data_IF_449829599637
#
_entry.id   IF_449829599637
#
_cell.length_a   1.000
_cell.length_b   1.000
_cell.length_c   1.000
_cell.angle_alpha   90.00
_cell.angle_beta   90.00
_cell.angle_gamma   90.00
#
_symmetry.space_group_name_H-M   'P 1'
#
loop_
_entity.id
_entity.type
_entity.pdbx_description
1 polymer ?
#
# COMPACT_ATOMS: atom_id res chain seq x y z
N UNK A 1 -6.99 8.31 -14.09
CA UNK A 1 -6.28 8.60 -14.89
C UNK A 1 -5.32 7.60 -14.26
N UNK A 2 -4.30 7.05 -15.29
CA UNK A 2 -3.54 5.62 -14.88
C UNK A 2 -3.00 5.51 -13.66
N UNK A 3 -2.93 4.75 -12.62
CA UNK A 3 -2.98 4.61 -11.32
C UNK A 3 -1.42 4.67 -10.90
N UNK A 4 0.08 4.07 -11.61
CA UNK A 4 1.62 4.09 -10.83
C UNK A 4 2.35 3.83 -12.56
N UNK A 5 3.53 4.34 -12.05
CA UNK A 5 4.43 3.55 -12.76
C UNK A 5 5.36 2.68 -12.03
N UNK A 6 4.31 1.99 -11.04
CA UNK A 6 5.42 0.88 -9.76
C UNK A 6 4.66 -0.49 -10.45
N UNK A 7 5.77 -1.20 -11.28
CA UNK A 7 5.35 -2.24 -11.34
C UNK A 7 6.48 -3.59 -11.08
N UNK A 8 5.78 -4.74 -11.16
CA UNK A 8 7.01 -6.14 -10.24
C UNK A 8 7.18 -6.76 -11.40
N UNK A 9 8.05 -7.27 -11.61
CA UNK A 9 9.13 -8.13 -12.77
C UNK A 9 9.41 -9.72 -12.47
N UNK A 10 9.33 -9.92 -11.24
CA UNK A 10 9.71 -11.36 -11.31
C UNK A 10 8.24 -12.44 -11.06
N UNK A 11 8.47 -13.41 -11.30
CA UNK A 11 7.85 -14.29 -11.63
C UNK A 11 6.69 -14.75 -11.13
N UNK A 12 7.45 -14.67 -9.21
CA UNK A 12 6.52 -14.87 -8.66
C UNK A 12 6.21 -13.69 -7.30
N UNK A 13 5.61 -12.23 -8.37
CA UNK A 13 5.72 -10.95 -7.35
C UNK A 13 4.41 -10.47 -7.74
N UNK A 14 3.84 -9.83 -6.80
CA UNK A 14 2.68 -8.78 -7.04
C UNK A 14 2.82 -7.62 -6.65
N UNK A 15 1.26 -6.85 -6.28
CA UNK A 15 1.57 -5.84 -5.80
C UNK A 15 -0.18 -5.51 -5.75
N UNK A 16 -0.34 -4.65 -4.71
CA UNK A 16 -1.56 -3.66 -4.53
C UNK A 16 -1.22 -2.27 -4.70
N UNK A 17 -2.17 -0.90 -4.62
CA UNK A 17 -2.17 0.15 -4.23
C UNK A 17 -3.01 0.20 -2.96
N UNK A 18 -2.43 0.87 -1.96
CA UNK A 18 -3.40 2.36 -1.36
C UNK A 18 -3.75 3.46 -2.16
N UNK A 19 -4.91 3.70 -2.16
CA UNK A 19 -5.29 4.94 -2.85
C UNK A 19 -5.14 6.26 -2.06
N UNK A 20 -4.15 7.45 -2.38
CA UNK A 20 -4.12 8.45 -1.53
C UNK A 20 -5.44 9.05 -1.58
N UNK A 21 -6.45 8.75 -2.24
CA UNK A 21 -7.36 8.93 -2.25
C UNK A 21 -8.84 8.37 -0.69
N UNK A 22 -7.96 7.57 -0.08
CA UNK A 22 -7.81 6.69 1.30
C UNK A 22 -7.09 7.39 2.50
N UNK A 23 -6.07 7.72 2.40
CA UNK A 23 -4.86 8.68 3.05
C UNK A 23 -5.12 9.92 3.46
N UNK A 24 -4.89 10.31 1.96
CA UNK A 24 -4.31 11.89 1.93
C UNK A 24 -5.86 12.47 2.99
N UNK A 25 -5.22 13.24 4.06
CA UNK A 25 -6.13 14.35 4.47
C UNK A 25 -5.78 15.62 4.39
N UNK A 26 -7.10 16.53 4.11
CA UNK A 26 -6.89 17.96 3.80
C UNK A 26 -8.02 18.49 5.27
N UNK A 27 -7.13 19.34 5.44
CA UNK A 27 -7.99 20.67 6.42
C UNK A 27 -8.46 21.86 6.00
N UNK A 28 -9.54 21.98 6.23
CA UNK A 28 -10.05 23.45 5.65
C UNK A 28 -8.80 24.34 6.32
N UNK A 29 -9.31 25.78 5.71
CA UNK A 29 -7.93 26.62 6.20
C UNK A 29 -8.54 27.80 7.24
N UNK A 30 -10.07 27.95 7.31
CA UNK A 30 -10.44 28.32 8.47
C UNK A 30 -11.13 27.49 9.62
N UNK A 31 -10.89 28.01 11.01
CA UNK A 31 -11.12 26.96 12.20
C UNK A 31 -12.19 27.57 11.92
N UNK A 32 -13.49 26.12 12.91
CA UNK A 32 -14.29 26.56 13.51
C UNK A 32 -14.43 27.29 15.02
N UNK A 33 -15.29 27.72 15.74
CA UNK A 33 -15.72 28.48 16.54
C UNK A 33 -14.38 27.68 18.30
N UNK A 34 -14.40 26.45 17.98
CA UNK A 34 -13.65 25.86 19.03
C UNK A 34 -12.39 25.73 18.82
N UNK A 35 -11.45 26.30 17.83
CA UNK A 35 -10.40 26.33 17.00
C UNK A 35 -9.87 25.37 16.22
N UNK A 36 -10.91 24.38 16.18
CA UNK A 36 -10.46 22.80 15.18
C UNK A 36 -10.65 23.41 13.81
N UNK A 37 -9.94 23.07 12.54
CA UNK A 37 -10.34 22.92 11.49
C UNK A 37 -11.08 21.53 11.14
N UNK A 38 -12.11 21.66 10.09
CA UNK A 38 -12.44 20.44 9.63
C UNK A 38 -11.53 20.18 8.90
N UNK A 39 -11.70 18.23 9.15
CA UNK A 39 -10.34 17.46 8.17
C UNK A 39 -11.29 16.66 7.10
N UNK A 40 -10.64 16.37 6.16
CA UNK A 40 -11.53 15.27 5.10
C UNK A 40 -10.72 14.66 4.54
N UNK A 41 -10.87 13.00 3.85
CA UNK A 41 -10.32 12.64 3.13
C UNK A 41 -10.00 12.99 1.92
N UNK A 42 -9.18 12.83 0.90
CA UNK A 42 -8.93 13.28 -0.36
C UNK A 42 -10.30 13.03 -1.09
N UNK A 43 -11.19 12.10 -1.06
CA UNK A 43 -12.03 10.87 -1.41
C UNK A 43 -13.06 11.93 -1.36
N UNK A 44 -13.32 12.69 -0.56
CA UNK A 44 -14.62 13.13 -0.09
C UNK A 44 -14.39 14.72 -0.50
N UNK A 45 -13.36 15.31 -1.21
CA UNK A 45 -13.70 16.71 -1.55
C UNK A 45 -13.41 16.49 -3.26
N UNK A 46 -14.67 17.18 -3.83
CA UNK A 46 -14.75 17.40 -5.49
C UNK A 46 -13.49 18.48 -6.08
N UNK A 47 -13.88 18.44 -7.29
CA UNK A 47 -12.67 19.04 -8.08
C UNK A 47 -12.38 20.48 -8.10
N UNK A 48 -13.59 21.36 -7.18
CA UNK A 48 -14.12 22.82 -7.16
C UNK A 48 -13.46 23.00 -6.16
N UNK A 49 -13.16 21.99 -4.60
CA UNK A 49 -13.16 22.03 -3.13
C UNK A 49 -11.65 21.89 -3.31
N UNK A 50 -11.35 20.96 -4.18
CA UNK A 50 -9.08 20.70 -4.56
C UNK A 50 -8.56 22.02 -5.28
N UNK A 51 -9.57 23.20 -5.66
CA UNK A 51 -8.93 23.62 -7.05
C UNK A 51 -9.28 25.70 -6.36
N UNK A 52 -10.14 25.42 -5.02
CA UNK A 52 -10.87 26.14 -5.12
C UNK A 52 -9.77 27.42 -3.89
N UNK A 53 -9.04 26.34 -3.22
CA UNK A 53 -8.13 27.01 -2.22
C UNK A 53 -8.18 27.11 -1.00
N UNK A 54 -9.56 26.75 -0.28
CA UNK A 54 -9.80 26.54 0.90
C UNK A 54 -9.50 25.39 1.71
N UNK A 55 -9.04 24.19 0.80
CA UNK A 55 -9.07 23.04 1.60
C UNK A 55 -6.89 23.16 1.13
N UNK A 56 -6.56 22.70 2.41
CA UNK A 56 -4.86 22.43 2.31
C UNK A 56 -4.57 21.17 2.79
N UNK A 57 -3.13 20.77 2.04
CA UNK A 57 -2.75 19.15 2.34
C UNK A 57 -2.12 19.05 3.95
N UNK A 58 -2.71 17.97 4.88
CA UNK A 58 -2.51 18.23 6.03
C UNK A 58 -1.21 16.95 5.69
N UNK A 59 0.18 17.39 5.84
CA UNK A 59 1.25 16.53 5.99
C UNK A 59 1.10 15.55 7.47
N UNK A 60 1.19 16.28 8.50
CA UNK A 60 1.13 15.45 9.69
C UNK A 60 -0.24 14.63 9.77
N UNK A 61 -1.41 14.81 9.57
CA UNK A 61 -2.66 14.31 9.91
C UNK A 61 -2.76 13.02 8.91
N UNK A 62 -1.75 13.30 7.19
CA UNK A 62 -1.72 12.35 6.10
C UNK A 62 -0.91 10.98 6.87
N UNK A 63 0.68 11.50 7.53
CA UNK A 63 1.28 10.68 7.85
C UNK A 63 0.51 10.03 9.07
N UNK A 64 0.18 10.53 9.63
CA UNK A 64 -0.85 9.92 11.29
C UNK A 64 -1.37 8.62 10.44
N UNK A 65 -2.62 9.08 9.38
CA UNK A 65 -3.09 8.02 8.98
C UNK A 65 -2.38 6.74 8.06
N UNK A 66 -1.79 7.21 7.01
CA UNK A 66 -0.45 6.34 6.44
C UNK A 66 -0.15 5.12 7.77
N UNK A 67 0.42 5.97 8.48
CA UNK A 67 1.33 5.23 9.69
C UNK A 67 0.22 4.27 10.41
N UNK A 68 -0.85 4.76 10.53
CA UNK A 68 -2.12 3.92 11.24
C UNK A 68 -2.75 2.73 10.43
N UNK A 69 -2.67 2.88 8.87
CA UNK A 69 -3.07 1.82 8.47
C UNK A 69 -2.01 0.75 8.08
N UNK A 70 -0.65 1.32 7.97
CA UNK A 70 0.41 0.51 7.80
C UNK A 70 0.96 -0.72 9.19
N UNK A 71 0.63 0.23 9.97
CA UNK A 71 0.80 -0.41 11.26
C UNK A 71 0.03 -1.62 11.52
N UNK A 72 -1.44 -1.29 11.38
CA UNK A 72 -2.56 -2.38 11.49
C UNK A 72 -2.11 -3.75 10.32
N UNK A 73 -1.96 -3.26 8.91
CA UNK A 73 -2.38 -4.31 8.17
C UNK A 73 -0.62 -5.07 8.69
N UNK A 74 0.29 -4.84 9.08
CA UNK A 74 1.30 -5.39 9.38
C UNK A 74 1.60 -6.16 10.52
N UNK A 75 0.69 -5.63 11.65
CA UNK A 75 0.21 -6.44 12.83
C UNK A 75 -1.03 -7.34 12.04
N UNK A 76 -1.86 -7.42 11.42
CA UNK A 76 -3.08 -8.54 10.71
C UNK A 76 -2.27 -9.22 9.61
N UNK A 77 -0.95 -8.60 8.61
CA UNK A 77 -0.40 -9.82 7.82
C UNK A 77 1.15 -10.98 8.85
N UNK A 78 1.48 -10.40 9.59
CA UNK A 78 2.50 -11.10 10.78
C UNK A 78 1.67 -12.22 11.68
N UNK A 79 0.41 -11.93 12.00
CA UNK A 79 -0.68 -12.81 12.66
C UNK A 79 -1.12 -14.04 11.92
N UNK A 80 -0.95 -13.77 10.32
CA UNK A 80 -1.67 -14.45 9.58
C UNK A 80 -0.22 -15.28 8.51
N UNK A 81 1.15 -14.62 9.14
CA UNK A 81 1.70 -15.37 8.12
C UNK A 81 3.28 -15.60 9.60
N UNK A 82 3.54 -15.99 9.80
CA UNK A 82 4.43 -16.17 11.05
C UNK A 82 5.73 -16.24 10.76
N UNK A 83 6.30 -16.42 9.53
CA UNK A 83 7.47 -16.80 8.62
C UNK A 83 7.74 -15.63 8.06
N UNK A 84 7.02 -14.48 8.21
CA UNK A 84 7.53 -13.04 8.04
C UNK A 84 8.01 -12.57 9.37
N UNK A 85 9.33 -11.49 9.33
CA UNK A 85 9.58 -10.63 10.57
C UNK A 85 9.67 -9.25 9.88
N UNK A 86 9.65 -8.37 10.68
CA UNK A 86 9.59 -7.05 9.99
C UNK A 86 11.60 -6.92 9.97
N UNK A 87 11.76 -5.82 8.24
CA UNK A 87 13.35 -6.05 8.40
C UNK A 87 14.04 -4.93 9.22
N UNK A 88 15.17 -4.90 9.19
CA UNK A 88 15.87 -3.81 9.63
C UNK A 88 15.44 -2.14 9.27
N UNK A 89 15.33 -1.04 10.28
CA UNK A 89 14.89 -0.24 9.33
C UNK A 89 15.56 0.29 8.75
N UNK A 90 15.03 1.09 7.62
CA UNK A 90 15.37 1.76 6.31
C UNK A 90 16.30 0.47 5.51
N UNK A 91 15.82 -0.40 5.69
CA UNK A 91 16.19 -1.14 4.42
C UNK A 91 15.42 -0.68 2.97
N UNK A 92 16.51 -0.58 2.33
CA UNK A 92 16.37 -0.03 0.79
C UNK A 92 16.74 -1.23 -0.37
N UNK A 93 15.59 -2.10 -0.71
CA UNK A 93 16.01 -3.08 -1.69
C UNK A 93 16.56 -2.28 -3.15
N UNK A 94 15.92 -1.15 -3.24
CA UNK A 94 15.84 -0.59 -4.62
C UNK A 94 16.04 1.13 -4.37
N UNK A 95 16.05 2.00 -5.43
CA UNK A 95 16.65 3.17 -5.19
C UNK A 95 14.78 3.95 -4.68
N UNK A 96 13.72 3.14 -5.08
CA UNK A 96 12.55 3.25 -4.42
C UNK A 96 12.03 2.42 -3.75
N UNK A 97 12.08 1.45 -3.58
CA UNK A 97 11.65 0.57 -2.80
C UNK A 97 11.92 -0.05 -1.50
N UNK A 98 11.37 0.59 -0.06
CA UNK A 98 11.29 0.56 1.11
C UNK A 98 11.19 -1.00 1.91
N UNK A 99 12.08 -1.85 2.03
CA UNK A 99 11.58 -3.15 2.15
C UNK A 99 10.78 -2.97 4.31
N UNK A 100 9.52 -3.69 4.53
CA UNK A 100 8.98 -3.52 5.53
C UNK A 100 8.84 -4.60 6.49
N UNK A 101 8.71 -6.01 5.82
CA UNK A 101 8.68 -7.65 6.14
C UNK A 101 9.27 -8.07 5.16
N UNK A 102 9.86 -8.86 5.44
CA UNK A 102 10.42 -10.20 4.96
C UNK A 102 10.51 -11.77 5.56
N UNK A 103 10.43 -12.46 4.94
CA UNK A 103 10.40 -13.95 4.80
C UNK A 103 12.18 -14.72 4.01
N UNK A 104 12.38 -15.96 4.13
CA UNK A 104 13.48 -16.38 3.69
C UNK A 104 13.78 -16.48 1.92
N UNK A 105 12.42 -15.70 1.54
CA UNK A 105 11.68 -15.80 0.61
C UNK A 105 11.55 -14.98 -0.53
N UNK A 106 11.16 -13.84 0.45
CA UNK A 106 10.49 -12.76 -0.51
C UNK A 106 10.72 -11.27 0.84
N UNK A 107 10.44 -10.14 0.03
CA UNK A 107 9.77 -9.37 0.72
C UNK A 107 9.27 -8.39 0.14
N UNK A 108 8.50 -8.07 1.57
CA UNK A 108 7.63 -6.84 1.20
C UNK A 108 8.00 -5.52 1.07
N UNK A 109 7.52 -4.50 -0.01
CA UNK A 109 8.32 -3.59 0.21
C UNK A 109 6.81 -2.57 0.17
N UNK A 110 6.88 -1.60 0.01
CA UNK A 110 6.49 -0.10 0.30
C UNK A 110 7.08 0.94 -0.90
N UNK A 111 6.57 1.12 -2.14
CA UNK A 111 7.06 2.26 -2.87
C UNK A 111 6.14 2.95 -3.35
N UNK A 112 6.41 4.35 -3.10
CA UNK A 112 5.63 5.72 -3.09
C UNK A 112 5.59 5.97 -4.56
N UNK A 113 4.22 6.46 -5.14
CA UNK A 113 4.15 6.96 -6.37
C UNK A 113 3.44 8.21 -6.44
N UNK A 114 2.88 8.91 -7.46
CA UNK A 114 2.45 10.39 -7.61
C UNK A 114 0.50 9.82 -7.01
N UNK A 115 0.08 8.87 -6.87
CA UNK A 115 -1.42 8.88 -6.64
C UNK A 115 -1.69 7.68 -5.71
N UNK A 116 -0.74 7.16 -4.98
CA UNK A 116 -0.88 5.85 -4.57
C UNK A 116 0.24 5.33 -4.02
N UNK A 117 0.29 4.51 -2.70
CA UNK A 117 1.57 3.64 -2.26
C UNK A 117 1.46 1.84 -2.31
N UNK A 118 2.53 1.78 -3.35
CA UNK A 118 2.29 -0.02 -3.83
C UNK A 118 2.99 -0.68 -2.39
N UNK A 119 2.54 -1.74 -2.33
CA UNK A 119 2.21 -2.51 -1.28
C UNK A 119 2.93 -3.83 -2.46
N UNK A 120 4.38 -4.02 -1.98
CA UNK A 120 4.81 -5.34 -3.23
C UNK A 120 5.26 -6.71 -2.16
N UNK A 121 4.74 -7.75 -2.80
CA UNK A 121 5.54 -8.50 -2.83
C UNK A 121 6.69 -8.90 -3.68
N UNK A 122 8.00 -9.00 -3.33
CA UNK A 122 9.16 -8.76 -4.43
C UNK A 122 9.93 -10.22 -3.98
N UNK A 123 10.28 -10.85 -5.04
CA UNK A 123 10.50 -12.10 -4.17
C UNK A 123 12.34 -12.15 -4.67
N UNK A 124 12.82 -12.56 -3.95
CA UNK A 124 14.30 -12.99 -3.10
C UNK A 124 15.04 -13.69 -4.50
N UNK A 125 16.68 -13.39 -4.63
CA UNK A 125 16.94 -14.19 -4.97
C UNK A 125 18.07 -15.31 -4.13
N UNK A 126 17.64 -16.60 -4.75
CA UNK A 126 18.67 -17.69 -4.02
C UNK A 126 20.47 -17.23 -3.98
N UNK A 127 20.73 -18.04 -2.90
CA UNK A 127 22.37 -18.28 -3.08
C UNK A 127 22.86 -18.95 -4.33
N UNK A 128 23.91 -18.81 -4.55
CA UNK A 128 24.24 -19.19 -5.91
C UNK A 128 24.60 -20.59 -6.22
N UNK A 129 24.07 -21.25 -6.64
CA UNK A 129 23.39 -22.72 -7.19
C UNK A 129 22.57 -23.25 -6.75
N UNK A 130 21.77 -22.62 -6.13
CA UNK A 130 20.31 -22.77 -5.92
C UNK A 130 18.85 -22.19 -6.16
N UNK A 131 17.98 -23.12 -6.18
CA UNK A 131 16.71 -22.00 -6.91
C UNK A 131 15.60 -21.98 -5.36
N UNK A 132 15.04 -20.35 -5.87
CA UNK A 132 13.39 -20.73 -4.99
C UNK A 132 12.72 -20.93 -5.80
N UNK A 133 12.98 -21.17 -7.19
CA UNK A 133 11.11 -21.44 -7.66
C UNK A 133 10.52 -21.59 -7.15
N UNK A 134 10.46 -23.23 -7.23
CA UNK A 134 9.32 -24.19 -6.19
C UNK A 134 9.27 -23.73 -5.09
N UNK A 135 9.65 -23.13 -4.24
CA UNK A 135 9.17 -22.97 -3.22
C UNK A 135 8.28 -21.68 -3.06
N UNK A 136 8.51 -20.14 -4.03
CA UNK A 136 8.43 -18.99 -4.05
C UNK A 136 6.86 -19.74 -5.08
N UNK A 137 7.03 -20.20 -6.28
CA UNK A 137 5.50 -20.43 -6.70
C UNK A 137 4.46 -21.40 -5.97
N UNK A 138 4.73 -22.18 -4.77
CA UNK A 138 3.71 -22.76 -4.14
C UNK A 138 3.21 -21.89 -2.94
N UNK A 139 3.66 -20.45 -2.84
CA UNK A 139 3.56 -19.61 -1.59
C UNK A 139 2.96 -18.03 -2.21
N UNK A 140 3.41 -17.35 -3.12
CA UNK A 140 3.18 -16.14 -3.44
C UNK A 140 2.10 -15.83 -3.87
N UNK A 141 1.16 -16.79 -4.35
CA UNK A 141 -0.22 -16.53 -4.43
C UNK A 141 -1.36 -16.49 -2.85
N UNK A 142 -0.89 -17.41 -2.26
CA UNK A 142 -1.37 -16.87 -0.72
C UNK A 142 -0.89 -15.97 -0.13
N UNK A 143 0.21 -15.28 -0.32
CA UNK A 143 0.85 -14.43 0.43
C UNK A 143 -0.02 -13.24 -0.47
N UNK A 144 0.24 -12.53 -1.62
CA UNK A 144 -0.48 -12.11 -2.67
C UNK A 144 -2.28 -11.55 -1.84
N UNK A 145 -2.69 -12.87 -2.03
CA UNK A 145 -4.17 -13.20 -1.16
C UNK A 145 -4.44 -12.90 -0.01
N UNK A 146 -3.08 -12.84 1.16
CA UNK A 146 -2.96 -12.02 2.51
C UNK A 146 -2.75 -11.17 2.21
N UNK A 147 -1.88 -10.49 1.55
CA UNK A 147 -1.55 -8.88 1.48
C UNK A 147 -2.88 -7.89 0.95
N UNK A 148 -3.87 -8.50 0.24
CA UNK A 148 -4.99 -8.17 0.19
C UNK A 148 -6.35 -7.78 1.03
N UNK A 149 -6.37 -9.11 1.88
CA UNK A 149 -6.98 -9.36 2.82
C UNK A 149 -7.01 -8.42 4.13
N UNK A 150 -5.45 -8.57 4.57
CA UNK A 150 -5.10 -7.71 5.57
C UNK A 150 -5.06 -5.89 5.22
N UNK A 151 -4.92 -5.47 3.77
CA UNK A 151 -5.18 -4.07 3.57
C UNK A 151 -6.65 -3.75 3.67
N UNK A 152 -7.42 -4.77 2.97
CA UNK A 152 -9.30 -4.08 3.19
C UNK A 152 -9.55 -4.62 4.51
N UNK A 153 -9.06 -4.98 5.30
CA UNK A 153 -9.30 -4.44 6.79
C UNK A 153 -9.64 -3.48 7.10
N UNK A 154 -8.68 -3.01 6.64
CA UNK A 154 -8.26 -0.79 7.02
C UNK A 154 -8.93 0.04 5.59
N UNK A 155 -8.91 -0.93 4.77
CA UNK A 155 -9.27 0.27 3.88
C UNK A 155 -10.21 -0.04 2.85
N UNK A 156 -11.27 0.93 2.52
CA UNK A 156 -13.31 0.29 1.52
C UNK A 156 -12.16 -0.51 0.17
N UNK A 157 -11.05 -0.42 -0.48
CA UNK A 157 -10.79 -0.71 -1.43
C UNK A 157 -9.31 -0.52 -1.74
N UNK A 158 -8.40 -1.59 -2.52
CA UNK A 158 -7.36 -1.36 -3.46
C UNK A 158 -7.23 -1.99 -4.28
N UNK A 159 -6.19 -1.05 -4.88
CA UNK A 159 -6.23 -0.82 -6.47
C UNK A 159 -5.21 -2.03 -6.62
N UNK A 160 -5.60 -2.44 -8.07
CA UNK A 160 -4.76 -3.46 -9.01
C UNK A 160 -4.36 -3.01 -10.10
N UNK A 161 -3.11 -3.44 -10.12
CA UNK A 161 -2.51 -3.46 -11.71
C UNK A 161 -2.54 -4.12 -12.65
N UNK A 162 -3.19 -3.52 -13.54
CA UNK A 162 -3.94 -3.99 -14.76
C UNK A 162 -3.26 -3.60 -15.58
N UNK A 163 -2.46 -3.28 -16.37
CA UNK A 163 -1.59 -2.24 -17.28
C UNK A 163 -1.22 -1.08 -16.54
N UNK A 164 -0.45 -0.56 -17.82
CA UNK A 164 -0.12 1.22 -18.00
C UNK A 164 -1.23 1.86 -18.26
N UNK A 165 -1.93 1.59 -18.35
CA UNK A 165 -3.21 2.44 -18.66
C UNK A 165 -4.71 1.71 -18.17
N UNK A 166 -4.31 0.77 -17.10
CA UNK A 166 -5.65 0.12 -16.80
C UNK A 166 -5.73 0.19 -15.39
N UNK A 167 -6.90 0.65 -14.81
CA UNK A 167 -6.57 0.12 -13.14
C UNK A 167 -7.74 -0.55 -13.16
N UNK A 168 -7.83 -1.27 -11.88
CA UNK A 168 -8.70 -2.25 -11.24
C UNK A 168 -8.72 -1.87 -9.76
N UNK A 169 -10.26 -2.09 -9.31
CA UNK A 169 -10.20 -1.31 -7.73
C UNK A 169 -10.68 -3.03 -7.32
N UNK A 170 -10.02 -3.74 -6.23
CA UNK A 170 -10.84 -4.82 -5.51
C UNK A 170 -11.25 -4.47 -4.26
N UNK A 171 -12.38 -5.07 -3.63
CA UNK A 171 -13.39 -4.53 -2.51
C UNK A 171 -13.29 -6.11 -1.83
N UNK A 172 -13.48 -6.02 -0.20
CA UNK A 172 -13.59 -6.82 0.56
C UNK A 172 -15.01 -8.02 -0.12
N UNK A 173 -15.98 -7.51 -0.84
CA UNK A 173 -16.59 -8.19 -1.04
C UNK A 173 -16.37 -9.60 -2.03
N UNK A 174 -15.33 -8.61 -3.22
CA UNK A 174 -15.19 -9.90 -4.06
C UNK A 174 -13.51 -10.71 -3.38
N UNK A 175 -13.01 -10.66 -2.36
CA UNK A 175 -12.34 -11.57 -1.89
C UNK A 175 -12.99 -13.06 -1.29
N UNK A 176 -14.13 -12.96 -1.09
CA UNK A 176 -15.27 -14.14 -1.07
C UNK A 176 -15.64 -14.65 -1.95
N UNK A 177 -15.56 -14.39 -3.09
CA UNK A 177 -16.25 -14.90 -4.16
C UNK A 177 -15.45 -15.74 -5.17
#
# INVERSE_FOLDING_TARGET
MGISNCCVFGKYEGLYFIDYDDIHVFRHKDCDLDGSAEARFLRDLDYGELTGGDWIFDDLATQFVQQEVLDSFTSDFLRMFPNFCKTCPDLWISRSQKAILESPLFYLCLEDNNWSLAVELIQKEPPQGRSYAALQARCYQRYLTGIARCLLNHLPGVGLYTGPWTSGRLRREELSA
#
